data_IF_937529142881
#
_entry.id   IF_937529142881
#
_cell.length_a   1.000
_cell.length_b   1.000
_cell.length_c   1.000
_cell.angle_alpha   90.00
_cell.angle_beta   90.00
_cell.angle_gamma   90.00
#
_symmetry.space_group_name_H-M   'P 1'
#
loop_
_entity.id
_entity.type
_entity.pdbx_description
1 polymer ?
#
# COMPACT_ATOMS: atom_id res chain seq x y z
N UNK A 1 -22.34 4.31 8.39
CA UNK A 1 -21.31 3.71 7.28
C UNK A 1 -20.45 4.53 6.06
N UNK A 2 -21.29 5.56 5.52
CA UNK A 2 -20.50 6.34 4.30
C UNK A 2 -19.00 7.07 5.30
N UNK A 3 -19.23 7.42 6.52
CA UNK A 3 -17.86 7.99 7.10
C UNK A 3 -16.87 6.75 7.48
N UNK A 4 -16.86 6.02 7.60
CA UNK A 4 -16.46 4.63 7.72
C UNK A 4 -15.63 4.21 6.53
N UNK A 5 -16.01 4.55 5.45
CA UNK A 5 -15.77 3.81 4.62
C UNK A 5 -15.27 4.96 3.44
N UNK A 6 -15.51 6.16 4.03
CA UNK A 6 -14.42 7.59 3.68
C UNK A 6 -12.98 7.51 4.56
N UNK A 7 -12.99 7.20 5.78
CA UNK A 7 -11.95 6.87 6.47
C UNK A 7 -11.19 5.38 6.52
N UNK A 8 -11.53 4.75 6.14
CA UNK A 8 -10.73 3.32 5.10
C UNK A 8 -10.24 4.16 3.72
N UNK A 9 -10.68 4.51 3.05
CA UNK A 9 -10.34 5.28 1.97
C UNK A 9 -9.25 6.23 1.67
N UNK A 10 -8.99 7.37 2.92
CA UNK A 10 -8.27 8.62 3.86
C UNK A 10 -7.25 7.39 4.30
N UNK A 11 -7.15 6.54 4.90
CA UNK A 11 -6.11 5.97 5.26
C UNK A 11 -5.76 4.99 3.86
N UNK A 12 -6.39 4.55 2.88
CA UNK A 12 -5.61 3.80 2.27
C UNK A 12 -5.00 4.83 1.21
N UNK A 13 -5.23 5.99 1.02
CA UNK A 13 -4.42 6.76 0.22
C UNK A 13 -3.17 7.61 1.17
N UNK A 14 -3.27 7.31 2.66
CA UNK A 14 -2.15 7.64 3.37
C UNK A 14 -0.94 6.88 3.25
N UNK A 15 -1.37 5.64 3.25
CA UNK A 15 -0.66 4.46 3.21
C UNK A 15 0.10 4.33 1.97
N UNK A 16 -0.70 4.25 0.44
CA UNK A 16 0.07 4.68 -0.84
C UNK A 16 0.95 6.17 -0.77
N UNK A 17 0.92 6.85 -0.53
CA UNK A 17 1.67 8.35 -0.39
C UNK A 17 2.77 7.89 0.72
N UNK A 18 2.78 6.86 1.43
CA UNK A 18 3.70 6.70 1.97
C UNK A 18 4.37 5.33 1.46
N UNK A 19 4.22 4.57 1.01
CA UNK A 19 5.14 3.45 -0.14
C UNK A 19 5.09 4.19 -1.37
N UNK A 20 4.89 5.35 -1.96
CA UNK A 20 5.31 6.36 -3.20
C UNK A 20 6.58 6.79 -2.56
N UNK A 21 6.71 7.32 -1.21
CA UNK A 21 7.55 8.47 -0.71
C UNK A 21 8.58 7.08 -0.22
N UNK A 22 8.64 6.27 0.21
CA UNK A 22 9.64 4.96 0.83
C UNK A 22 10.22 4.91 -0.46
N UNK A 23 9.46 4.35 -1.65
CA UNK A 23 9.81 3.70 -2.62
C UNK A 23 11.07 4.55 -3.97
N UNK A 24 10.57 5.63 -3.72
CA UNK A 24 11.38 6.95 -4.24
C UNK A 24 12.53 6.93 -3.68
N UNK A 25 12.46 7.29 -2.54
CA UNK A 25 13.68 7.66 -1.16
C UNK A 25 14.68 6.00 -1.75
N UNK A 26 14.23 4.97 -1.86
CA UNK A 26 15.15 3.26 -2.22
C UNK A 26 15.48 3.42 -3.73
N UNK A 27 14.59 3.98 -4.72
CA UNK A 27 15.35 4.21 -5.48
C UNK A 27 16.69 5.43 -5.53
N UNK A 28 16.55 6.79 -5.32
CA UNK A 28 17.59 7.30 -4.89
C UNK A 28 18.55 6.81 -4.46
N UNK A 29 18.59 5.89 -3.65
CA UNK A 29 19.66 5.24 -2.51
C UNK A 29 20.31 4.83 -3.64
N UNK A 30 20.12 3.54 -4.35
CA UNK A 30 20.54 2.84 -5.39
C UNK A 30 20.95 3.19 -6.39
N UNK A 31 20.98 4.87 -6.85
CA UNK A 31 21.01 5.38 -8.27
C UNK A 31 22.30 6.34 -7.42
N UNK A 32 22.98 6.26 -6.38
CA UNK A 32 23.59 7.25 -5.62
C UNK A 32 25.03 6.81 -5.35
N UNK A 33 25.37 5.12 -4.52
CA UNK A 33 25.97 4.62 -4.01
C UNK A 33 25.91 3.35 -3.72
N UNK A 34 27.10 2.40 -4.03
CA UNK A 34 27.17 1.19 -3.97
C UNK A 34 26.34 1.01 -2.49
N UNK A 35 24.68 0.20 -2.83
CA UNK A 35 23.82 0.22 -1.58
C UNK A 35 24.09 -0.88 -0.92
N UNK A 36 24.42 -0.46 0.56
CA UNK A 36 24.98 -1.03 1.61
C UNK A 36 23.88 -2.24 2.23
N UNK A 37 23.91 -3.42 2.01
CA UNK A 37 23.09 -4.48 2.54
C UNK A 37 21.74 -4.10 3.57
N UNK A 38 22.60 -3.36 4.17
CA UNK A 38 21.66 -2.67 5.33
C UNK A 38 20.16 -2.04 4.61
N UNK A 39 20.41 -1.22 3.95
CA UNK A 39 19.42 -0.26 2.94
C UNK A 39 18.31 -1.33 1.91
N UNK A 40 19.06 -2.16 1.67
CA UNK A 40 17.88 -3.40 0.64
C UNK A 40 16.86 -4.02 1.43
N UNK A 41 17.75 -4.56 2.61
CA UNK A 41 17.10 -5.54 3.91
C UNK A 41 15.95 -4.42 4.88
N UNK A 42 16.35 -3.00 5.42
CA UNK A 42 15.77 -2.21 5.56
C UNK A 42 14.38 -2.06 4.73
N UNK A 43 14.36 -1.61 3.38
CA UNK A 43 13.40 -1.48 2.53
C UNK A 43 12.32 -2.72 2.21
N UNK A 44 13.20 -3.80 2.22
CA UNK A 44 12.23 -5.15 2.01
C UNK A 44 11.06 -4.96 3.62
N UNK A 45 12.04 -4.96 5.06
CA UNK A 45 11.31 -5.57 5.77
C UNK A 45 9.86 -4.27 6.09
N UNK A 46 10.05 -2.62 5.46
CA UNK A 46 9.36 -1.96 5.43
C UNK A 46 8.33 -2.58 4.25
N UNK A 47 8.61 -2.93 3.32
CA UNK A 47 7.53 -3.20 2.19
C UNK A 47 6.65 -4.39 2.27
N UNK A 48 7.46 -5.21 3.50
CA UNK A 48 6.82 -6.39 4.11
C UNK A 48 5.54 -6.34 5.05
N UNK A 49 6.12 -4.84 6.09
CA UNK A 49 5.01 -4.45 6.68
C UNK A 49 4.32 -3.78 5.93
N UNK A 50 3.99 -2.85 4.96
CA UNK A 50 3.03 -2.21 4.10
C UNK A 50 2.24 -3.08 3.71
N UNK A 51 2.81 -4.17 3.34
CA UNK A 51 2.00 -5.49 2.53
C UNK A 51 1.21 -6.16 3.42
N UNK A 52 1.33 -6.32 4.91
CA UNK A 52 0.49 -7.07 5.97
C UNK A 52 -0.45 -6.01 6.38
N UNK A 53 -0.14 -4.46 6.06
CA UNK A 53 -1.42 -3.75 6.13
C UNK A 53 -2.36 -3.66 4.97
N UNK A 54 -1.76 -3.91 3.97
CA UNK A 54 -2.76 -4.31 2.76
C UNK A 54 -3.79 -4.99 2.89
N UNK A 55 -3.55 -6.68 3.62
CA UNK A 55 -4.50 -7.48 3.52
C UNK A 55 -5.57 -7.29 4.97
N UNK A 56 -4.36 -6.35 5.78
CA UNK A 56 -5.46 -6.05 6.78
C UNK A 56 -6.37 -5.38 6.78
N UNK A 57 -6.04 -4.20 6.10
CA UNK A 57 -6.82 -3.50 5.14
C UNK A 57 -8.05 -3.93 3.98
N UNK A 58 -7.69 -5.47 3.67
CA UNK A 58 -8.35 -5.99 2.71
C UNK A 58 -9.69 -6.74 3.50
N UNK A 59 -9.26 -7.09 4.82
CA UNK A 59 -10.45 -8.02 5.21
C UNK A 59 -11.93 -6.98 5.73
N UNK A 60 -11.84 -5.41 6.09
CA UNK A 60 -12.92 -4.05 5.87
C UNK A 60 -13.43 -4.27 4.89
N UNK A 61 -12.40 -4.35 3.48
CA UNK A 61 -12.75 -4.19 2.13
C UNK A 61 -13.62 -4.96 1.53
N UNK A 62 -13.51 -6.38 2.36
CA UNK A 62 -14.56 -7.73 1.84
C UNK A 62 -15.77 -7.48 2.46
N UNK A 63 -15.94 -7.15 3.49
CA UNK A 63 -16.74 -6.74 4.22
C UNK A 63 -17.71 -5.88 3.65
N UNK A 64 -17.41 -4.74 3.67
CA UNK A 64 -18.04 -3.65 3.39
C UNK A 64 -18.66 -3.99 1.92
N UNK A 65 -17.68 -4.65 0.83
CA UNK A 65 -18.08 -4.48 -0.13
C UNK A 65 -19.49 -6.06 -0.35
N UNK A 66 -19.53 -6.41 0.54
CA UNK A 66 -20.70 -7.66 1.08
C UNK A 66 -21.99 -7.00 1.01
N UNK A 67 -21.77 -5.84 2.16
CA UNK A 67 -22.68 -5.10 3.17
C UNK A 67 -23.12 -4.17 2.22
N UNK A 68 -22.15 -3.20 1.34
CA UNK A 68 -22.60 -2.13 1.39
C UNK A 68 -22.36 -2.26 -0.59
N UNK A 69 -23.61 -1.66 -1.41
CA UNK A 69 -23.25 -1.55 -2.86
C UNK A 69 -22.45 -0.99 -3.01
N UNK A 70 -21.65 -1.25 -4.17
CA UNK A 70 -20.58 -0.69 -4.87
C UNK A 70 -20.26 1.09 -4.94
N UNK A 71 -21.33 1.58 -5.14
CA UNK A 71 -22.14 3.17 -5.55
C UNK A 71 -21.66 3.75 -4.30
N UNK A 72 -21.48 3.46 -2.80
CA UNK A 72 -21.11 3.88 -1.53
C UNK A 72 -19.82 4.26 -1.22
N UNK A 73 -18.77 2.46 -2.03
CA UNK A 73 -17.55 2.45 -1.81
C UNK A 73 -16.78 2.80 -2.71
N UNK A 74 -16.89 3.74 -3.82
CA UNK A 74 -16.43 3.63 -4.95
C UNK A 74 -14.80 4.56 -4.30
N UNK A 75 -15.11 4.95 -3.26
CA UNK A 75 -13.63 6.22 -3.29
C UNK A 75 -12.73 5.15 -2.41
N UNK A 76 -13.24 4.41 -1.14
CA UNK A 76 -12.69 3.47 -0.62
C UNK A 76 -12.24 1.94 -1.88
N UNK A 77 -12.88 2.03 -2.72
CA UNK A 77 -12.11 0.63 -3.25
C UNK A 77 -11.46 1.56 -4.60
N UNK A 78 -11.67 2.26 -5.33
CA UNK A 78 -10.37 3.07 -6.02
C UNK A 78 -9.19 3.00 -5.10
N UNK A 79 -9.10 3.38 -4.34
CA UNK A 79 -8.03 4.07 -2.99
C UNK A 79 -7.24 2.61 -2.79
N UNK A 80 -7.88 1.68 -2.49
CA UNK A 80 -7.59 0.46 -1.85
C UNK A 80 -6.81 -0.47 -3.03
N UNK A 81 -7.39 -0.41 -4.07
CA UNK A 81 -7.11 -0.97 -4.98
C UNK A 81 -5.85 -0.58 -5.37
N UNK A 82 -5.93 0.73 -5.86
CA UNK A 82 -4.14 1.64 -5.86
C UNK A 82 -3.37 0.99 -5.09
N UNK A 83 -3.33 1.36 -3.66
CA UNK A 83 -2.33 1.08 -2.78
C UNK A 83 -2.17 -0.93 -2.86
N UNK A 84 -3.32 -1.57 -3.09
CA UNK A 84 -2.75 -3.14 -3.33
C UNK A 84 -1.70 -3.12 -4.66
N UNK A 85 -2.01 -2.81 -5.83
CA UNK A 85 -1.49 -2.77 -7.35
C UNK A 85 -0.28 -2.53 -6.79
N UNK A 86 0.11 -1.08 -6.42
CA UNK A 86 1.40 -0.77 -6.33
C UNK A 86 1.85 -1.35 -4.82
N UNK A 87 2.10 -1.86 -3.98
CA UNK A 87 2.53 -2.74 -3.21
C UNK A 87 2.50 -4.36 -3.65
N UNK A 88 1.78 -4.83 -4.72
CA UNK A 88 2.03 -5.81 -5.45
C UNK A 88 3.20 -6.01 -6.70
N UNK A 89 3.33 -4.80 -7.39
CA UNK A 89 4.22 -4.71 -8.14
C UNK A 89 5.74 -4.42 -7.19
N UNK A 90 5.77 -3.51 -6.04
CA UNK A 90 6.73 -3.55 -5.45
C UNK A 90 7.55 -4.77 -4.83
N UNK A 91 6.94 -5.77 -4.08
CA UNK A 91 6.87 -6.99 -4.10
C UNK A 91 7.58 -7.78 -5.32
N UNK A 92 6.86 -7.60 -6.29
CA UNK A 92 7.53 -7.73 -7.47
C UNK A 92 8.90 -7.54 -7.92
N UNK A 93 9.43 -6.56 -7.80
CA UNK A 93 10.57 -5.78 -8.26
C UNK A 93 12.00 -6.25 -7.37
N UNK A 94 11.12 -6.02 -5.98
CA UNK A 94 12.07 -6.92 -4.96
C UNK A 94 12.63 -8.48 -4.93
N UNK A 95 11.75 -9.12 -5.73
CA UNK A 95 11.77 -10.45 -5.92
C UNK A 95 12.52 -10.72 -7.12
N UNK A 96 12.60 -9.94 -7.94
CA UNK A 96 13.68 -10.23 -8.78
C UNK A 96 14.76 -9.60 -8.33
#
# INVERSE_FOLDING_TARGET
MKEATRFLGFFSILMTILLIYVTVDFFIDINLVDVPWGVLLSFYYLVTIIAVMAIILTVPFLIYLKKVKFRNMKFYTFSHLTFVILTIILLIVLSI
#
